data_IF_620246353131
#
_entry.id   IF_620246353131
#
_cell.length_a   1.000
_cell.length_b   1.000
_cell.length_c   1.000
_cell.angle_alpha   90.00
_cell.angle_beta   90.00
_cell.angle_gamma   90.00
#
_symmetry.space_group_name_H-M   'P 1'
#
loop_
_entity.id
_entity.type
_entity.pdbx_description
1 polymer ?
#
# COMPACT_ATOMS: atom_id res chain seq x y z
N UNK A 1 -33.00 42.92 14.03
CA UNK A 1 -31.62 43.72 14.07
C UNK A 1 -31.06 42.09 14.94
N UNK A 2 -30.55 41.54 15.03
CA UNK A 2 -29.87 40.24 15.64
C UNK A 2 -29.37 39.52 14.87
N UNK A 3 -28.16 39.33 14.27
CA UNK A 3 -27.66 38.75 13.39
C UNK A 3 -26.52 37.69 14.41
N UNK A 4 -26.67 36.35 14.78
CA UNK A 4 -25.80 36.08 15.81
C UNK A 4 -24.75 35.09 15.22
N UNK A 5 -23.66 35.75 15.18
CA UNK A 5 -22.50 35.53 14.79
C UNK A 5 -21.94 33.90 15.23
N UNK A 6 -22.00 33.62 13.40
CA UNK A 6 -21.00 32.34 13.60
C UNK A 6 -19.94 32.54 13.79
N UNK A 7 -19.29 31.94 15.37
CA UNK A 7 -17.77 31.87 15.48
C UNK A 7 -16.98 30.78 14.59
N UNK A 8 -16.45 30.91 13.70
CA UNK A 8 -15.52 29.85 12.88
C UNK A 8 -14.54 29.55 13.88
N UNK A 9 -14.75 28.20 13.56
CA UNK A 9 -13.52 27.49 14.66
C UNK A 9 -12.44 27.58 13.62
N UNK A 10 -11.12 27.64 14.27
CA UNK A 10 -10.00 28.05 13.43
C UNK A 10 -9.91 26.67 12.68
N UNK A 11 -9.35 26.75 11.43
CA UNK A 11 -8.93 25.24 10.86
C UNK A 11 -8.45 24.32 11.37
N UNK A 12 -8.75 22.91 11.67
CA UNK A 12 -8.42 22.03 12.16
C UNK A 12 -7.36 22.04 10.73
N UNK A 13 -5.80 22.49 11.56
CA UNK A 13 -4.24 21.60 10.38
C UNK A 13 -4.56 20.20 10.22
N UNK A 14 -4.35 19.83 8.98
CA UNK A 14 -3.95 18.32 9.08
C UNK A 14 -2.88 18.32 9.41
N UNK A 15 -2.58 17.60 9.90
CA UNK A 15 -1.50 16.91 11.12
C UNK A 15 0.04 16.99 9.94
N UNK A 16 0.96 17.38 10.52
CA UNK A 16 2.15 17.48 9.91
C UNK A 16 2.24 16.14 9.54
N UNK A 17 2.75 16.13 7.98
CA UNK A 17 2.58 14.79 7.33
C UNK A 17 3.90 14.39 8.06
N UNK A 18 4.12 12.95 8.48
CA UNK A 18 5.56 12.46 8.92
C UNK A 18 6.59 12.82 7.97
N UNK A 19 7.56 13.68 8.32
CA UNK A 19 8.89 14.41 7.66
C UNK A 19 9.53 13.20 7.06
N UNK A 20 9.84 13.75 6.01
CA UNK A 20 9.87 12.33 4.81
C UNK A 20 11.03 11.40 5.27
N UNK A 21 12.03 11.61 6.63
CA UNK A 21 12.61 10.97 7.14
C UNK A 21 12.38 9.96 8.03
N UNK A 22 11.35 9.84 8.86
CA UNK A 22 10.59 9.13 9.54
C UNK A 22 9.83 8.39 9.31
N UNK A 23 9.43 8.95 7.60
CA UNK A 23 8.45 7.86 7.19
C UNK A 23 9.04 7.14 6.17
N UNK A 24 10.61 7.28 6.04
CA UNK A 24 11.67 6.29 5.06
C UNK A 24 11.50 5.50 5.81
N UNK A 25 12.31 5.61 7.09
CA UNK A 25 12.72 4.79 8.51
C UNK A 25 11.57 3.73 8.78
N UNK A 26 10.25 4.18 8.97
CA UNK A 26 9.47 3.08 9.13
C UNK A 26 9.33 2.32 7.98
N UNK A 27 9.36 2.54 6.74
CA UNK A 27 9.62 1.60 5.37
C UNK A 27 10.62 0.51 5.64
N UNK A 28 12.02 1.50 5.79
CA UNK A 28 13.14 0.49 6.09
C UNK A 28 12.88 -0.72 6.94
N UNK A 29 11.74 -0.34 8.24
CA UNK A 29 11.75 -1.73 9.26
C UNK A 29 10.85 -2.96 8.59
N UNK A 30 10.63 -2.57 7.47
CA UNK A 30 9.85 -4.08 6.88
C UNK A 30 10.76 -4.69 6.03
N UNK A 31 12.52 -4.08 5.52
CA UNK A 31 13.28 -4.87 5.08
C UNK A 31 14.00 -5.55 6.39
N UNK A 32 13.95 -5.58 7.72
CA UNK A 32 14.52 -6.62 9.01
C UNK A 32 14.68 -7.77 8.62
N UNK A 33 13.37 -8.48 8.44
CA UNK A 33 13.52 -9.46 8.64
C UNK A 33 14.57 -10.26 7.14
N UNK A 34 14.45 -9.80 6.22
CA UNK A 34 15.40 -9.90 4.93
C UNK A 34 16.54 -9.38 5.22
N UNK A 35 17.13 -8.93 5.90
CA UNK A 35 18.22 -8.44 6.20
C UNK A 35 19.01 -9.35 7.49
N UNK A 36 18.40 -9.75 8.68
CA UNK A 36 18.34 -10.49 9.87
C UNK A 36 18.89 -11.91 8.91
N UNK A 37 17.62 -11.98 7.93
CA UNK A 37 18.03 -13.91 7.20
C UNK A 37 19.45 -12.99 6.30
N UNK A 38 19.84 -12.77 5.73
CA UNK A 38 20.76 -12.76 4.67
C UNK A 38 21.79 -12.93 5.60
N UNK A 39 21.95 -12.08 7.05
CA UNK A 39 23.28 -11.72 7.88
C UNK A 39 23.67 -13.34 8.47
N UNK A 40 22.33 -13.95 8.65
CA UNK A 40 22.09 -15.47 9.03
C UNK A 40 22.90 -16.62 8.28
N UNK A 41 22.50 -16.00 6.88
CA UNK A 41 22.57 -17.01 5.54
C UNK A 41 24.52 -17.48 5.66
N UNK A 42 25.09 -16.86 5.89
CA UNK A 42 26.58 -17.18 5.76
C UNK A 42 27.12 -18.18 6.90
N UNK A 43 26.11 -17.82 8.38
CA UNK A 43 26.66 -19.03 9.50
C UNK A 43 25.87 -20.11 9.32
N UNK A 44 24.95 -20.37 8.72
CA UNK A 44 23.66 -21.32 8.77
C UNK A 44 23.96 -22.29 7.69
N UNK A 45 24.13 -21.67 6.45
CA UNK A 45 24.64 -22.87 5.49
C UNK A 45 25.80 -23.39 5.08
N UNK A 46 25.65 -24.79 4.89
CA UNK A 46 26.57 -25.84 4.91
C UNK A 46 27.39 -25.64 3.54
N UNK A 47 28.21 -25.89 3.38
CA UNK A 47 29.07 -25.73 1.97
C UNK A 47 30.59 -25.38 2.77
N UNK A 48 31.56 -24.90 1.43
CA UNK A 48 32.81 -24.67 1.28
C UNK A 48 33.04 -23.65 2.23
N UNK A 49 34.18 -23.31 3.23
CA UNK A 49 34.05 -22.61 3.88
C UNK A 49 35.18 -21.56 3.37
N UNK A 50 34.96 -19.99 3.64
CA UNK A 50 36.27 -19.33 3.45
C UNK A 50 36.30 -18.40 5.22
N UNK A 51 37.87 -18.51 5.59
CA UNK A 51 38.16 -17.73 6.63
C UNK A 51 38.14 -16.28 6.12
N UNK A 52 37.32 -15.18 7.11
CA UNK A 52 37.65 -13.74 6.21
C UNK A 52 37.55 -13.43 7.80
N UNK A 53 38.37 -12.64 8.22
CA UNK A 53 38.86 -11.60 9.43
C UNK A 53 38.64 -12.45 10.39
N UNK A 54 39.22 -13.67 10.39
CA UNK A 54 39.02 -14.92 11.74
C UNK A 54 37.88 -15.51 11.96
N UNK A 55 36.56 -15.28 10.98
CA UNK A 55 35.34 -15.86 10.66
C UNK A 55 34.78 -16.98 9.87
N UNK A 56 34.66 -18.56 10.32
CA UNK A 56 34.63 -19.73 9.20
C UNK A 56 33.46 -18.90 8.49
N UNK A 57 33.37 -18.38 7.10
CA UNK A 57 31.64 -18.27 6.83
C UNK A 57 31.92 -19.27 5.26
N UNK A 58 30.55 -19.30 5.41
CA UNK A 58 30.24 -20.47 3.85
C UNK A 58 30.05 -19.61 2.73
N UNK A 59 30.62 -20.21 1.87
CA UNK A 59 30.36 -19.19 0.41
C UNK A 59 29.17 -19.45 0.00
N UNK A 60 28.57 -20.60 0.23
CA UNK A 60 26.96 -20.43 -0.55
C UNK A 60 26.61 -19.21 0.45
N UNK A 61 26.69 -19.44 1.80
CA UNK A 61 25.62 -17.97 2.34
C UNK A 61 26.00 -16.80 2.60
N UNK A 62 27.46 -16.55 2.05
CA UNK A 62 27.74 -15.10 1.11
C UNK A 62 27.04 -14.69 -0.12
N UNK A 63 26.93 -15.51 -1.32
CA UNK A 63 26.28 -15.54 -2.36
C UNK A 63 24.97 -15.39 -2.16
N UNK A 64 23.99 -16.02 -1.16
CA UNK A 64 22.62 -16.32 -0.78
C UNK A 64 22.20 -14.97 0.24
N UNK A 65 23.19 -14.53 1.03
CA UNK A 65 22.98 -12.91 1.69
C UNK A 65 22.89 -12.00 1.24
N UNK A 66 24.09 -11.81 -0.18
CA UNK A 66 24.09 -10.99 -0.70
C UNK A 66 22.94 -11.16 -2.30
N UNK A 67 22.31 -12.58 -2.70
CA UNK A 67 21.16 -12.25 -3.19
C UNK A 67 20.39 -11.53 -2.30
N UNK A 68 19.62 -11.99 -1.55
CA UNK A 68 18.62 -11.55 -0.42
C UNK A 68 18.69 -10.26 -0.28
N UNK A 69 19.88 -9.53 0.17
CA UNK A 69 19.77 -8.39 0.26
C UNK A 69 19.77 -7.53 -0.83
N UNK A 70 20.42 -7.82 -2.19
CA UNK A 70 20.11 -7.44 -3.13
C UNK A 70 18.54 -7.21 -4.01
N UNK A 71 18.26 -8.14 -3.79
CA UNK A 71 16.75 -8.57 -4.35
C UNK A 71 15.79 -7.64 -3.33
N UNK A 72 15.92 -7.98 -1.87
CA UNK A 72 15.15 -7.10 -1.37
C UNK A 72 15.52 -5.79 -0.85
N UNK A 73 16.37 -5.16 -1.05
CA UNK A 73 16.66 -3.58 -1.34
C UNK A 73 15.81 -3.09 -2.57
N UNK A 74 16.34 -3.44 -3.98
CA UNK A 74 15.92 -3.42 -5.31
C UNK A 74 14.12 -3.70 -4.64
N UNK A 75 13.82 -4.46 -4.30
CA UNK A 75 12.25 -4.92 -4.07
C UNK A 75 11.22 -3.81 -3.02
N UNK A 76 11.92 -3.12 -2.00
CA UNK A 76 11.57 -2.22 -1.04
C UNK A 76 11.95 -0.88 -1.87
N UNK A 77 12.91 -0.60 -2.83
CA UNK A 77 13.18 0.95 -3.51
C UNK A 77 11.65 0.94 -4.37
N UNK A 78 11.92 -0.19 -5.01
CA UNK A 78 10.71 -0.01 -6.39
C UNK A 78 9.24 -0.05 -5.90
N UNK A 79 9.21 -0.62 -4.81
CA UNK A 79 7.47 -0.48 -3.92
C UNK A 79 7.05 0.86 -3.48
N UNK A 80 8.31 1.52 -3.03
CA UNK A 80 8.54 2.68 -2.09
C UNK A 80 8.18 3.78 -3.62
N UNK A 81 8.89 3.82 -4.43
CA UNK A 81 9.16 4.70 -5.53
C UNK A 81 7.88 4.56 -6.86
N UNK A 82 7.00 3.51 -6.58
CA UNK A 82 5.54 2.80 -7.45
C UNK A 82 4.85 3.68 -6.01
N UNK A 83 5.15 3.81 -5.05
CA UNK A 83 3.86 4.43 -4.12
C UNK A 83 3.87 5.45 -3.80
N UNK A 84 5.17 6.39 -4.15
CA UNK A 84 5.49 8.05 -4.26
C UNK A 84 5.46 8.61 -4.99
N UNK A 85 5.11 8.01 -6.18
CA UNK A 85 4.92 8.46 -8.12
C UNK A 85 3.75 8.30 -8.75
N UNK A 86 2.85 6.97 -8.03
CA UNK A 86 1.66 6.50 -8.72
C UNK A 86 0.61 6.90 -8.36
N UNK A 87 -0.70 7.48 -8.65
CA UNK A 87 -1.89 7.89 -7.84
C UNK A 87 -2.42 6.22 -7.84
N UNK A 88 -3.09 5.50 -6.85
CA UNK A 88 -3.93 4.42 -6.44
C UNK A 88 -5.03 4.57 -7.71
N UNK A 89 -6.13 5.47 -8.00
CA UNK A 89 -6.35 6.30 -9.48
C UNK A 89 -5.95 5.36 -10.49
N UNK A 90 -4.46 5.82 -10.86
CA UNK A 90 -3.88 5.20 -12.18
C UNK A 90 -3.46 4.15 -11.99
N UNK A 91 -2.91 3.47 -10.66
CA UNK A 91 -2.77 2.22 -11.01
C UNK A 91 -4.37 1.16 -11.35
N UNK A 92 -5.21 1.27 -10.79
CA UNK A 92 -6.43 0.75 -11.28
C UNK A 92 -7.02 0.89 -12.63
N UNK A 93 -6.52 2.18 -13.46
CA UNK A 93 -6.65 1.99 -14.81
C UNK A 93 -5.62 1.30 -15.72
N UNK A 94 -4.27 1.36 -15.35
CA UNK A 94 -3.20 0.53 -15.76
C UNK A 94 -3.46 -0.79 -15.19
N UNK A 95 -4.35 -1.44 -14.03
CA UNK A 95 -4.60 -2.79 -14.14
C UNK A 95 -6.17 -3.18 -15.44
N UNK A 96 -6.88 -2.44 -15.52
CA UNK A 96 -7.78 -2.11 -16.65
C UNK A 96 -7.03 -2.20 -18.09
N UNK A 97 -6.18 -1.61 -18.13
CA UNK A 97 -5.23 -1.79 -19.43
C UNK A 97 -4.88 -3.10 -19.28
N UNK A 98 -4.17 -3.90 -18.63
CA UNK A 98 -3.64 -5.41 -18.60
C UNK A 98 -5.10 -6.55 -18.62
N UNK A 99 -6.20 -6.08 -18.88
CA UNK A 99 -7.27 -6.89 -19.21
C UNK A 99 -7.41 -7.38 -17.95
N UNK A 100 -7.55 -6.54 -16.36
CA UNK A 100 -8.72 -7.19 -15.32
C UNK A 100 -10.07 -7.18 -15.96
N UNK A 101 -10.51 -7.82 -15.34
CA UNK A 101 -11.94 -8.35 -15.63
C UNK A 101 -12.57 -6.91 -14.86
N UNK A 102 -13.61 -5.97 -15.39
CA UNK A 102 -13.98 -4.62 -15.34
C UNK A 102 -14.28 -5.23 -14.03
N UNK A 103 -15.44 -5.83 -13.54
CA UNK A 103 -15.86 -6.30 -12.59
C UNK A 103 -14.59 -5.94 -11.09
N UNK A 104 -13.27 -6.58 -11.21
CA UNK A 104 -12.63 -6.49 -10.22
C UNK A 104 -12.11 -5.34 -9.41
N UNK A 105 -11.83 -4.54 -11.34
CA UNK A 105 -11.41 -2.96 -11.64
C UNK A 105 -12.57 -2.25 -10.66
N UNK A 106 -13.53 -2.40 -10.76
CA UNK A 106 -14.98 -1.54 -10.21
C UNK A 106 -14.51 -1.77 -8.80
N UNK A 107 -14.62 -3.29 -7.79
CA UNK A 107 -14.74 -3.16 -6.94
C UNK A 107 -13.89 -2.93 -6.05
N UNK A 108 -12.41 -2.22 -6.82
CA UNK A 108 -11.30 -1.93 -6.14
C UNK A 108 -11.88 -0.23 -6.38
N UNK A 109 -12.01 -0.12 -7.35
CA UNK A 109 -12.43 1.57 -7.32
C UNK A 109 -13.74 2.15 -6.24
N UNK A 110 -14.63 1.23 -5.92
CA UNK A 110 -15.49 1.12 -5.23
C UNK A 110 -14.52 1.06 -3.57
N UNK A 111 -13.77 0.67 -3.11
CA UNK A 111 -12.93 -0.03 -2.58
C UNK A 111 -12.20 1.98 -1.98
N UNK A 112 -10.93 1.98 -3.02
CA UNK A 112 -10.32 3.11 -3.11
C UNK A 112 -12.24 4.47 -2.56
N UNK A 113 -12.97 5.05 -3.41
CA UNK A 113 -13.78 5.70 -3.25
C UNK A 113 -14.61 6.03 -1.47
N UNK A 114 -14.85 4.48 -1.15
CA UNK A 114 -15.50 4.25 0.16
C UNK A 114 -15.01 4.43 1.08
N UNK A 115 -13.30 4.03 1.29
CA UNK A 115 -12.19 3.44 2.30
C UNK A 115 -12.21 4.81 3.67
N UNK A 116 -12.15 5.55 2.74
CA UNK A 116 -12.12 7.02 3.99
C UNK A 116 -13.46 7.29 4.35
N UNK A 117 -14.83 7.08 3.63
CA UNK A 117 -15.95 7.03 3.99
C UNK A 117 -16.43 6.28 5.09
N UNK A 118 -15.77 4.66 4.79
CA UNK A 118 -16.21 3.92 6.10
C UNK A 118 -14.92 3.69 7.11
N UNK A 119 -13.75 4.60 6.71
CA UNK A 119 -12.67 4.82 7.84
C UNK A 119 -13.19 5.85 9.11
N UNK A 120 -13.58 7.04 8.61
CA UNK A 120 -14.58 8.20 9.07
C UNK A 120 -15.56 7.60 9.85
N UNK A 121 -16.13 6.98 9.74
CA UNK A 121 -17.45 6.46 10.52
C UNK A 121 -17.14 5.45 11.27
N UNK A 122 -15.92 4.83 11.19
CA UNK A 122 -15.74 4.00 11.96
C UNK A 122 -14.64 4.55 13.20
N UNK A 123 -14.27 6.00 12.46
CA UNK A 123 -13.43 6.94 13.96
C UNK A 123 -14.82 7.73 14.60
N UNK A 124 -15.68 7.96 13.96
CA UNK A 124 -17.04 9.01 14.12
C UNK A 124 -17.44 7.57 15.29
N UNK A 125 -17.76 6.44 15.27
CA UNK A 125 -17.94 5.49 16.20
C UNK A 125 -17.25 5.18 17.44
N UNK A 126 -15.78 5.40 17.42
CA UNK A 126 -14.90 5.24 17.99
C UNK A 126 -14.72 6.07 18.97
N UNK A 127 -14.60 6.97 18.97
CA UNK A 127 -14.75 8.60 19.66
C UNK A 127 -16.21 8.45 20.29
N UNK A 128 -17.67 8.42 19.65
CA UNK A 128 -18.62 8.03 20.60
C UNK A 128 -18.39 6.76 21.42
N UNK A 129 -17.96 6.15 21.57
CA UNK A 129 -17.49 5.34 22.49
C UNK A 129 -16.59 5.54 23.83
N UNK A 130 -15.45 6.38 23.09
CA UNK A 130 -14.54 7.12 24.21
C UNK A 130 -15.62 7.73 25.24
N UNK A 131 -16.28 9.06 24.35
CA UNK A 131 -16.98 9.73 25.36
C UNK A 131 -17.99 9.19 26.44
N UNK A 132 -17.95 7.85 26.16
CA UNK A 132 -19.27 6.87 27.00
C UNK A 132 -18.54 6.46 27.83
N UNK A 133 -17.26 6.99 28.47
CA UNK A 133 -16.36 6.48 29.11
C UNK A 133 -15.71 4.61 28.94
N UNK A 134 -15.86 4.24 27.96
CA UNK A 134 -15.36 2.91 27.30
C UNK A 134 -13.86 3.23 26.64
N UNK A 135 -13.16 2.39 27.34
CA UNK A 135 -11.70 1.81 26.81
C UNK A 135 -11.80 0.88 26.45
N UNK A 136 -10.65 0.26 25.09
CA UNK A 136 -10.94 -0.77 25.16
C UNK A 136 -9.47 -1.48 25.33
N UNK A 137 -9.30 -1.98 26.56
CA UNK A 137 -8.13 -2.36 27.46
C UNK A 137 -7.72 -4.05 27.59
N UNK A 138 -8.65 -4.90 26.78
CA UNK A 138 -8.07 -6.27 26.53
C UNK A 138 -9.53 -7.26 26.33
N UNK A 139 -9.42 -8.46 26.28
CA UNK A 139 -10.04 -9.46 25.09
C UNK A 139 -11.75 -8.99 25.82
N UNK A 140 -12.07 -8.56 27.08
CA UNK A 140 -13.35 -8.64 28.15
C UNK A 140 -13.92 -7.24 26.74
N UNK A 141 -13.48 -6.61 26.27
CA UNK A 141 -14.54 -5.88 25.35
C UNK A 141 -14.35 -5.92 23.67
N UNK A 142 -14.23 -7.40 23.65
CA UNK A 142 -14.37 -7.78 22.12
C UNK A 142 -15.74 -7.97 22.15
N UNK A 143 -16.70 -7.93 22.99
CA UNK A 143 -18.24 -8.02 22.41
C UNK A 143 -18.86 -7.08 22.20
N UNK A 144 -18.29 -5.55 22.73
CA UNK A 144 -18.39 -3.96 21.83
C UNK A 144 -17.86 -3.68 21.19
N UNK A 145 -16.30 -4.23 20.94
CA UNK A 145 -15.77 -4.07 18.98
C UNK A 145 -17.29 -4.67 18.24
N UNK A 146 -17.15 -5.97 18.38
CA UNK A 146 -17.91 -6.75 17.84
C UNK A 146 -19.24 -6.49 17.10
N UNK A 147 -20.12 -5.55 18.63
CA UNK A 147 -21.20 -4.99 18.38
C UNK A 147 -21.01 -3.88 17.45
N UNK A 148 -19.91 -3.14 17.38
CA UNK A 148 -19.54 -1.97 16.54
C UNK A 148 -18.69 -2.47 14.81
N UNK A 149 -18.48 -3.41 14.95
CA UNK A 149 -18.04 -4.07 13.86
C UNK A 149 -19.40 -4.48 12.78
N UNK A 150 -20.29 -4.75 13.00
CA UNK A 150 -21.65 -5.30 13.25
C UNK A 150 -22.40 -4.10 12.92
N UNK A 151 -22.70 -3.13 13.53
CA UNK A 151 -23.28 -1.29 12.96
C UNK A 151 -23.11 -1.24 11.84
N UNK A 152 -21.45 -0.86 11.50
CA UNK A 152 -20.64 -0.29 10.67
C UNK A 152 -20.74 -1.17 9.27
N UNK A 153 -20.59 -2.53 9.65
CA UNK A 153 -21.49 -3.48 8.34
C UNK A 153 -22.34 -3.54 7.73
N UNK A 154 -23.65 -2.82 8.42
CA UNK A 154 -24.86 -2.75 8.67
C UNK A 154 -25.09 -1.23 8.02
N UNK A 155 -24.73 -0.32 8.53
CA UNK A 155 -24.79 0.88 7.52
C UNK A 155 -23.73 1.03 5.86
N UNK A 156 -22.89 -0.18 6.26
CA UNK A 156 -21.77 -0.11 4.73
C UNK A 156 -22.86 -0.81 3.74
N UNK A 157 -23.72 -1.82 4.18
CA UNK A 157 -24.36 -2.78 3.30
C UNK A 157 -25.72 -1.93 2.64
N UNK A 158 -26.31 -0.89 3.65
CA UNK A 158 -27.40 -0.02 3.51
C UNK A 158 -26.82 1.31 2.22
N UNK A 159 -25.95 1.60 2.52
CA UNK A 159 -25.03 2.31 1.85
C UNK A 159 -24.32 2.03 -0.03
N UNK A 160 -24.36 0.85 0.08
CA UNK A 160 -24.00 -0.23 -0.93
C UNK A 160 -25.18 -0.26 -1.73
N UNK A 161 -25.85 -0.72 -1.25
CA UNK A 161 -27.81 -0.42 -1.83
C UNK A 161 -28.03 0.62 -2.33
N UNK A 162 -27.93 1.41 -1.53
CA UNK A 162 -28.36 3.11 -2.32
C UNK A 162 -27.48 3.23 -3.37
N UNK A 163 -26.59 3.18 -3.31
CA UNK A 163 -25.40 3.68 -4.42
C UNK A 163 -25.42 2.77 -5.72
N UNK A 164 -26.02 1.30 -5.39
CA UNK A 164 -26.06 0.37 -6.76
C UNK A 164 -27.38 0.88 -6.83
N UNK A 165 -28.93 1.05 -6.38
CA UNK A 165 -30.06 1.50 -6.71
C UNK A 165 -29.73 3.20 -7.71
N UNK A 166 -28.84 4.02 -7.06
CA UNK A 166 -28.73 5.07 -7.29
C UNK A 166 -27.82 4.82 -8.99
N UNK A 167 -26.79 3.86 -8.99
CA UNK A 167 -26.39 3.34 -10.60
C UNK A 167 -27.50 3.38 -11.42
N UNK A 168 -28.25 2.13 -11.05
CA UNK A 168 -29.23 1.43 -11.73
C UNK A 168 -30.29 2.77 -12.63
N UNK A 169 -30.69 3.46 -11.76
CA UNK A 169 -31.54 4.51 -12.18
C UNK A 169 -30.52 5.43 -13.28
N UNK A 170 -29.75 5.39 -12.87
CA UNK A 170 -28.54 6.29 -13.83
C UNK A 170 -28.06 5.59 -14.80
N UNK A 171 -28.59 4.91 -15.81
CA UNK A 171 -28.33 3.66 -16.58
C UNK A 171 -26.78 2.78 -16.31
N UNK A 172 -27.18 2.52 -15.50
CA UNK A 172 -25.70 1.14 -15.17
C UNK A 172 -25.83 -0.26 -15.87
N UNK A 173 -25.20 -0.39 -16.91
CA UNK A 173 -25.22 -1.70 -17.56
C UNK A 173 -24.11 -2.73 -17.38
N UNK A 174 -23.81 -2.63 -16.30
CA UNK A 174 -22.87 -3.85 -15.49
C UNK A 174 -20.80 -3.47 -15.47
N UNK A 175 -20.64 -2.17 -16.18
CA UNK A 175 -19.29 -1.26 -16.14
C UNK A 175 -19.57 0.42 -15.76
N UNK A 176 -18.66 0.67 -15.06
CA UNK A 176 -18.40 2.19 -14.56
C UNK A 176 -17.74 2.44 -16.34
N UNK A 177 -18.19 3.65 -17.12
CA UNK A 177 -17.65 4.22 -17.90
C UNK A 177 -15.85 5.16 -17.40
N UNK A 178 -15.05 4.86 -17.78
CA UNK A 178 -13.59 5.08 -18.20
C UNK A 178 -14.11 7.01 -18.44
N UNK A 179 -13.36 7.84 -17.51
CA UNK A 179 -13.40 9.08 -18.45
C UNK A 179 -12.25 9.48 -18.75
N UNK A 180 -10.83 8.63 -18.06
CA UNK A 180 -9.76 9.16 -18.43
C UNK A 180 -8.99 8.04 -19.36
N UNK A 181 -8.36 8.42 -20.56
CA UNK A 181 -7.35 7.35 -21.39
C UNK A 181 -6.05 8.09 -21.68
N UNK A 182 -5.32 7.32 -20.11
CA UNK A 182 -4.11 7.95 -20.19
C UNK A 182 -3.30 7.56 -21.02
N UNK A 183 -2.89 8.23 -21.87
CA UNK A 183 -1.98 7.73 -23.03
C UNK A 183 -0.77 8.01 -22.45
N UNK A 184 0.41 6.79 -22.71
CA UNK A 184 2.09 6.79 -22.47
C UNK A 184 2.70 7.60 -23.62
N UNK A 185 3.22 8.41 -23.36
CA UNK A 185 3.91 9.54 -24.15
C UNK A 185 5.64 8.65 -24.85
N UNK A 186 5.43 9.42 -25.96
CA UNK A 186 7.30 8.01 -26.23
C UNK A 186 8.34 8.22 -25.12
N UNK A 187 8.57 9.16 -24.30
CA UNK A 187 9.55 9.54 -23.69
C UNK A 187 9.06 8.66 -22.39
N UNK A 188 7.68 8.54 -21.83
CA UNK A 188 7.77 7.69 -20.79
C UNK A 188 8.11 5.94 -21.14
N UNK A 189 7.77 5.52 -22.00
CA UNK A 189 8.86 3.86 -22.84
C UNK A 189 10.38 3.84 -22.65
N UNK A 190 10.64 5.25 -23.16
CA UNK A 190 11.69 5.46 -22.78
C UNK A 190 12.73 5.21 -21.57
N UNK A 191 12.15 6.46 -20.88
CA UNK A 191 12.22 6.22 -19.38
C UNK A 191 12.29 4.29 -18.69
N UNK A 192 11.13 4.22 -19.09
CA UNK A 192 10.27 2.58 -18.52
C UNK A 192 11.31 1.65 -19.00
N UNK A 193 11.96 1.75 -20.12
CA UNK A 193 12.77 0.65 -21.06
C UNK A 193 14.44 0.78 -20.46
N UNK A 194 14.75 2.50 -20.27
CA UNK A 194 15.90 2.22 -19.47
C UNK A 194 16.59 1.13 -18.88
N UNK A 195 15.98 0.93 -17.68
CA UNK A 195 16.02 0.17 -16.51
C UNK A 195 16.61 -1.59 -16.95
N UNK A 196 15.06 -2.06 -17.89
CA UNK A 196 15.58 -3.36 -18.55
C UNK A 196 16.54 -3.41 -19.73
N UNK A 197 16.54 -2.24 -20.12
CA UNK A 197 17.88 -2.21 -21.39
C UNK A 197 19.36 -2.56 -20.60
N UNK A 198 19.42 -1.72 -19.47
CA UNK A 198 20.65 -1.40 -19.25
C UNK A 198 20.81 -3.42 -18.11
N UNK A 199 19.86 -3.80 -17.43
CA UNK A 199 19.97 -4.50 -17.02
C UNK A 199 20.04 -5.85 -17.91
N UNK A 200 19.48 -5.93 -19.40
CA UNK A 200 19.64 -6.79 -20.57
C UNK A 200 20.98 -6.63 -21.04
N UNK A 201 21.64 -5.45 -21.25
CA UNK A 201 23.47 -5.06 -21.74
C UNK A 201 24.21 -5.98 -19.98
N UNK A 202 23.86 -6.12 -18.85
CA UNK A 202 24.98 -6.51 -18.02
C UNK A 202 24.77 -7.99 -18.00
N UNK A 203 23.37 -8.57 -18.31
CA UNK A 203 23.06 -9.95 -18.41
C UNK A 203 23.86 -10.75 -19.64
N UNK A 204 23.91 -9.89 -20.80
CA UNK A 204 24.36 -10.15 -22.06
C UNK A 204 26.26 -10.31 -21.17
N UNK A 205 26.57 -9.14 -20.93
CA UNK A 205 28.07 -9.17 -21.04
C UNK A 205 28.81 -10.06 -19.52
N UNK A 206 28.31 -10.29 -18.84
CA UNK A 206 28.37 -11.06 -17.61
C UNK A 206 27.84 -12.94 -18.70
N UNK A 207 27.28 -13.02 -19.69
CA UNK A 207 27.40 -14.54 -20.02
C UNK A 207 28.59 -14.30 -21.33
N UNK A 208 29.29 -13.37 -21.91
CA UNK A 208 30.27 -13.48 -22.35
C UNK A 208 31.58 -13.34 -22.46
N UNK A 209 31.50 -12.99 -20.98
CA UNK A 209 32.74 -13.22 -20.36
C UNK A 209 33.13 -14.22 -19.17
#
# INVERSE_FOLDING_TARGET
MGVRAVRRAPGGGRPPGPGARPFLLKRLLIEVPFVAFAVLMPFVAEGERVDVLGLSLSVNGLWGAWNVLAKGTLGVAASVLLASTTELRELLLGLQRLRLPPLLVQIASFMIRYGDVITDEMRRMRIARESRGFEARGIRHWGVLAKSAGALFIRSYERGERVHLAMVSRGYAGSMPVIDEVTASRAQWSYALALPFAALVVCLLGWTL
#
